data_IF_551629420794
#
_entry.id   IF_551629420794
#
_cell.length_a   1.000
_cell.length_b   1.000
_cell.length_c   1.000
_cell.angle_alpha   90.00
_cell.angle_beta   90.00
_cell.angle_gamma   90.00
#
_symmetry.space_group_name_H-M   'P 1'
#
loop_
_entity.id
_entity.type
_entity.pdbx_description
1 polymer ?
#
# COMPACT_ATOMS: atom_id res chain seq x y z
N UNK A 1 -18.43 5.30 17.02
CA UNK A 1 -17.41 5.94 16.10
C UNK A 1 -16.42 6.19 17.18
N UNK A 2 -15.24 6.43 17.24
CA UNK A 2 -13.99 6.86 17.86
C UNK A 2 -12.88 6.95 17.33
N UNK A 3 -11.80 7.39 17.66
CA UNK A 3 -10.42 7.57 16.87
C UNK A 3 -9.79 6.66 15.79
N UNK A 4 -10.13 5.48 16.42
CA UNK A 4 -9.56 4.38 16.01
C UNK A 4 -10.28 4.02 14.58
N UNK A 5 -11.37 4.11 14.82
CA UNK A 5 -12.22 4.40 13.03
C UNK A 5 -11.82 4.71 12.50
N UNK A 6 -11.44 6.25 12.31
CA UNK A 6 -10.89 7.32 11.48
C UNK A 6 -9.63 6.74 11.50
N UNK A 7 -8.81 6.31 12.18
CA UNK A 7 -7.42 6.02 11.71
C UNK A 7 -7.32 4.72 10.13
N UNK A 8 -8.40 3.66 10.68
CA UNK A 8 -8.36 3.04 9.78
C UNK A 8 -8.96 2.79 8.34
N UNK A 9 -9.90 3.39 8.98
CA UNK A 9 -10.54 4.47 7.35
C UNK A 9 -9.88 5.52 6.58
N UNK A 10 -9.27 5.94 7.07
CA UNK A 10 -8.07 7.05 6.72
C UNK A 10 -6.80 6.55 6.03
N UNK A 11 -6.41 5.50 6.61
CA UNK A 11 -5.00 4.64 6.06
C UNK A 11 -5.73 3.44 4.78
N UNK A 12 -6.93 2.95 4.83
CA UNK A 12 -7.47 1.87 3.80
C UNK A 12 -7.81 2.36 2.62
N UNK A 13 -8.54 3.68 2.94
CA UNK A 13 -8.90 4.55 1.73
C UNK A 13 -8.32 5.10 0.53
N UNK A 14 -6.76 5.78 1.58
CA UNK A 14 -5.64 6.16 0.81
C UNK A 14 -4.80 4.76 0.24
N UNK A 15 -5.14 3.62 -0.02
CA UNK A 15 -4.75 2.39 -0.31
C UNK A 15 -5.02 2.40 -2.12
N UNK A 16 -5.93 3.28 -2.58
CA UNK A 16 -6.23 3.34 -3.89
C UNK A 16 -7.09 4.66 -4.04
N UNK A 17 -6.95 5.48 -5.34
CA UNK A 17 -6.64 7.02 -5.82
C UNK A 17 -8.55 6.97 -5.35
N UNK A 18 -9.38 5.99 -5.89
CA UNK A 18 -10.94 6.41 -5.52
C UNK A 18 -11.19 5.77 -4.23
N UNK A 19 -10.95 5.52 -3.34
CA UNK A 19 -10.64 5.43 -1.96
C UNK A 19 -10.43 7.19 -1.36
N UNK A 20 -9.12 7.14 -1.64
CA UNK A 20 -8.95 8.27 -1.18
C UNK A 20 -9.33 9.87 -1.72
N UNK A 21 -9.70 9.58 -2.67
CA UNK A 21 -10.74 10.80 -3.28
C UNK A 21 -12.43 10.73 -2.27
N UNK A 22 -12.59 9.88 -1.37
CA UNK A 22 -14.08 9.86 -0.84
C UNK A 22 -13.47 10.81 0.48
N UNK A 23 -12.22 10.34 1.40
CA UNK A 23 -11.49 11.04 2.55
C UNK A 23 -12.31 12.20 2.72
N UNK A 24 -12.00 13.42 1.61
CA UNK A 24 -12.55 15.14 1.89
C UNK A 24 -14.44 15.01 2.17
N UNK A 25 -15.01 14.36 1.48
CA UNK A 25 -16.36 13.72 2.03
C UNK A 25 -17.09 13.68 2.94
N UNK A 26 -16.25 12.83 3.39
CA UNK A 26 -16.49 11.75 4.85
C UNK A 26 -15.90 12.06 5.90
N UNK A 27 -14.61 13.02 5.90
CA UNK A 27 -14.15 14.02 6.88
C UNK A 27 -15.29 15.22 7.47
N UNK A 28 -15.74 15.60 6.16
CA UNK A 28 -16.49 16.86 6.24
C UNK A 28 -17.91 16.39 6.97
N UNK A 29 -18.60 15.46 6.24
CA UNK A 29 -19.94 14.61 7.16
C UNK A 29 -19.83 14.83 8.44
N UNK A 30 -19.03 14.45 9.15
CA UNK A 30 -18.54 13.76 10.33
C UNK A 30 -18.33 15.68 11.11
N UNK A 31 -17.74 16.05 10.42
CA UNK A 31 -17.10 17.23 11.73
C UNK A 31 -17.80 18.46 11.21
N UNK A 32 -18.34 18.72 10.07
CA UNK A 32 -19.20 19.93 9.91
C UNK A 32 -20.30 19.61 10.03
N UNK A 33 -21.15 18.56 10.05
CA UNK A 33 -22.59 18.00 10.26
C UNK A 33 -22.94 17.22 11.02
N UNK A 34 -21.63 16.32 11.94
CA UNK A 34 -21.61 15.38 12.89
C UNK A 34 -22.08 13.81 12.74
N UNK A 35 -22.49 13.76 11.05
CA UNK A 35 -22.92 12.79 10.08
C UNK A 35 -21.54 11.98 10.46
N UNK A 36 -21.76 10.92 11.50
CA UNK A 36 -20.51 9.75 11.99
C UNK A 36 -21.02 8.64 10.77
N UNK A 37 -22.08 9.10 9.93
CA UNK A 37 -22.49 7.32 9.31
C UNK A 37 -21.84 6.71 7.92
N UNK A 38 -21.42 7.68 7.33
CA UNK A 38 -20.62 6.95 6.16
C UNK A 38 -18.84 6.71 6.87
N UNK A 39 -18.56 7.32 7.55
CA UNK A 39 -17.24 7.17 7.89
C UNK A 39 -17.14 5.62 9.11
N UNK A 40 -18.54 5.28 9.96
CA UNK A 40 -18.63 3.85 10.31
C UNK A 40 -19.22 3.40 9.62
N UNK A 41 -19.91 3.26 8.30
CA UNK A 41 -19.92 2.40 7.28
C UNK A 41 -18.75 1.81 6.43
N UNK A 42 -17.73 2.93 5.85
CA UNK A 42 -16.67 2.69 5.41
C UNK A 42 -15.99 1.59 6.41
N UNK A 43 -15.52 2.59 7.95
CA UNK A 43 -14.42 1.66 8.78
C UNK A 43 -14.97 0.09 9.31
N UNK A 44 -16.61 -0.19 8.94
CA UNK A 44 -17.07 -1.56 9.33
C UNK A 44 -16.59 -2.43 7.80
N UNK A 45 -16.86 -1.18 6.50
CA UNK A 45 -16.79 -2.47 5.57
C UNK A 45 -15.64 -3.25 4.94
N UNK A 46 -14.49 -1.65 5.51
CA UNK A 46 -13.28 -2.27 5.46
C UNK A 46 -12.48 -3.21 6.44
N UNK A 47 -13.17 -3.21 8.11
CA UNK A 47 -12.70 -4.49 8.91
C UNK A 47 -13.63 -5.70 7.96
N UNK A 48 -14.36 -5.97 7.77
CA UNK A 48 -15.01 -7.13 7.43
C UNK A 48 -14.57 -7.65 6.10
N UNK A 49 -13.75 -7.06 5.08
CA UNK A 49 -13.23 -7.30 4.22
C UNK A 49 -11.79 -8.01 4.21
N UNK A 50 -11.27 -7.29 5.40
CA UNK A 50 -10.00 -7.55 5.43
C UNK A 50 -10.03 -8.77 6.49
N UNK A 51 -11.00 -9.07 7.42
CA UNK A 51 -11.05 -10.57 8.09
C UNK A 51 -11.22 -11.78 7.11
N UNK A 52 -11.80 -11.19 6.10
CA UNK A 52 -12.22 -12.30 5.19
C UNK A 52 -11.01 -12.45 4.05
N UNK A 53 -10.04 -11.50 3.77
CA UNK A 53 -9.03 -11.69 2.67
C UNK A 53 -7.53 -11.62 3.41
N UNK A 54 -7.45 -11.87 4.69
CA UNK A 54 -5.94 -11.92 5.32
C UNK A 54 -5.84 -13.27 5.60
N UNK A 55 -4.71 -14.26 5.54
CA UNK A 55 -4.19 -15.51 6.25
C UNK A 55 -3.68 -14.70 6.76
N UNK A 56 -4.04 -14.16 8.55
CA UNK A 56 -3.27 -13.42 9.67
C UNK A 56 -2.20 -14.99 10.14
N UNK A 57 -2.74 -16.47 10.18
CA UNK A 57 -1.40 -16.62 10.55
C UNK A 57 -0.19 -16.97 9.84
N UNK A 58 -0.15 -17.04 8.02
CA UNK A 58 0.59 -16.84 7.34
C UNK A 58 1.13 -15.40 7.43
N UNK A 59 0.62 -14.61 7.46
CA UNK A 59 1.33 -13.24 7.74
C UNK A 59 1.98 -13.17 9.02
N UNK A 60 1.81 -13.55 10.12
CA UNK A 60 2.47 -12.94 11.00
C UNK A 60 3.70 -14.51 11.71
N UNK A 61 3.54 -15.53 10.59
CA UNK A 61 4.53 -16.04 10.70
C UNK A 61 5.64 -15.65 10.05
N UNK A 62 5.77 -15.05 8.89
CA UNK A 62 6.70 -14.44 8.05
C UNK A 62 7.10 -13.04 9.04
N UNK A 63 6.18 -12.02 9.14
CA UNK A 63 6.70 -10.85 9.92
C UNK A 63 7.17 -10.96 10.68
N UNK A 64 6.79 -11.53 11.59
CA UNK A 64 7.54 -12.32 13.14
C UNK A 64 8.88 -12.54 13.12
N UNK A 65 9.29 -13.14 12.14
CA UNK A 65 10.65 -13.79 11.39
C UNK A 65 11.38 -12.94 11.53
N UNK A 66 11.01 -12.57 9.81
CA UNK A 66 11.59 -11.99 8.93
C UNK A 66 11.53 -10.32 9.03
N UNK A 67 10.75 -9.59 9.41
CA UNK A 67 10.73 -7.84 9.81
C UNK A 67 10.60 -7.46 11.02
N UNK A 68 9.78 -8.17 12.12
CA UNK A 68 10.07 -7.55 13.16
C UNK A 68 11.38 -7.56 14.01
N UNK A 69 12.47 -8.72 13.97
CA UNK A 69 13.66 -8.58 14.69
C UNK A 69 14.58 -7.75 13.75
N UNK A 70 14.41 -7.07 12.08
CA UNK A 70 15.16 -5.91 12.10
C UNK A 70 15.07 -4.64 11.98
N UNK A 71 13.43 -4.19 12.42
CA UNK A 71 12.97 -3.04 12.56
C UNK A 71 12.40 -2.56 14.35
N UNK A 72 12.47 -3.76 15.18
CA UNK A 72 11.64 -3.92 16.26
C UNK A 72 13.11 -2.84 17.24
N UNK A 73 12.96 -1.74 17.82
CA UNK A 73 13.81 -0.53 18.57
C UNK A 73 14.61 -0.09 17.46
N UNK A 74 14.64 -0.10 16.26
CA UNK A 74 15.04 1.16 15.22
C UNK A 74 13.82 2.37 14.79
N UNK A 75 12.81 1.73 15.38
CA UNK A 75 11.80 2.98 15.14
C UNK A 75 11.67 3.91 16.50
N UNK A 76 11.66 5.58 16.00
CA UNK A 76 11.47 6.83 16.88
C UNK A 76 10.27 6.40 17.53
N UNK A 77 9.96 6.49 18.43
CA UNK A 77 8.05 6.36 18.91
C UNK A 77 7.70 7.70 18.92
N UNK A 78 8.39 8.96 19.09
CA UNK A 78 8.36 10.08 18.59
C UNK A 78 7.56 10.37 17.35
N UNK A 79 8.70 9.90 16.41
CA UNK A 79 7.63 9.68 15.00
C UNK A 79 6.54 9.48 14.98
N UNK A 80 6.30 8.42 15.36
CA UNK A 80 4.57 7.57 15.30
C UNK A 80 3.62 8.32 16.07
N UNK A 81 4.05 8.99 17.27
CA UNK A 81 3.29 9.76 17.50
C UNK A 81 2.85 11.18 17.01
N UNK A 82 3.52 11.63 16.08
CA UNK A 82 3.55 12.93 15.24
C UNK A 82 2.78 12.38 13.92
N UNK A 83 2.98 11.08 13.46
CA UNK A 83 1.80 10.90 12.66
C UNK A 83 0.33 10.58 12.99
N UNK A 84 -0.44 10.57 11.82
CA UNK A 84 -1.79 10.31 11.73
C UNK A 84 -2.29 8.94 12.68
N UNK A 85 -1.67 8.00 11.75
CA UNK A 85 -1.68 6.24 11.89
C UNK A 85 -1.51 6.25 13.80
N UNK A 86 -0.45 6.74 14.20
CA UNK A 86 0.02 6.56 15.77
C UNK A 86 0.77 5.20 15.76
N UNK A 87 1.76 4.89 17.31
CA UNK A 87 2.19 3.73 17.33
C UNK A 87 1.12 2.36 17.26
N UNK A 88 0.04 2.23 17.47
CA UNK A 88 -0.95 1.34 17.90
C UNK A 88 -0.86 0.05 16.80
N UNK A 89 -0.26 0.45 15.95
CA UNK A 89 -0.20 -0.91 14.51
C UNK A 89 1.34 -1.07 15.07
N UNK A 90 2.00 -0.51 15.02
CA UNK A 90 3.56 -0.93 15.51
C UNK A 90 3.94 -1.29 16.85
N UNK A 91 3.19 -1.24 18.29
CA UNK A 91 2.78 -1.73 19.45
C UNK A 91 2.10 -2.88 19.78
N UNK A 92 0.93 -2.75 18.60
CA UNK A 92 0.45 -4.29 18.41
C UNK A 92 1.34 -5.43 17.46
N UNK A 93 2.06 -4.86 16.77
CA UNK A 93 3.08 -6.12 16.05
C UNK A 93 3.98 -6.50 16.84
N UNK A 94 4.41 -5.71 17.81
CA UNK A 94 5.70 -5.97 18.38
C UNK A 94 5.00 -7.17 19.92
N UNK A 95 3.76 -6.85 20.30
CA UNK A 95 3.19 -7.35 21.05
C UNK A 95 2.65 -8.74 20.79
N UNK A 96 1.97 -8.91 19.40
CA UNK A 96 2.06 -9.90 18.96
C UNK A 96 3.28 -11.25 18.72
N UNK A 97 4.17 -10.58 18.02
CA UNK A 97 5.31 -11.48 17.73
C UNK A 97 6.11 -11.44 18.66
N UNK A 98 6.13 -11.56 20.08
CA UNK A 98 6.72 -11.59 21.14
C UNK A 98 6.59 -12.77 21.95
N UNK A 99 5.07 -13.28 21.68
CA UNK A 99 4.22 -14.49 21.57
C UNK A 99 4.02 -15.57 20.26
N UNK A 100 4.23 -15.08 19.27
CA UNK A 100 4.50 -15.90 18.00
C UNK A 100 5.66 -16.97 17.90
N UNK A 101 5.23 -17.83 17.65
CA UNK A 101 6.58 -18.91 16.97
C UNK A 101 7.57 -18.11 16.14
N UNK A 102 9.00 -18.16 16.09
CA UNK A 102 9.38 -17.63 14.90
C UNK A 102 10.08 -18.98 13.98
N UNK A 103 10.27 -18.76 13.03
CA UNK A 103 10.39 -19.81 11.89
C UNK A 103 12.23 -19.88 11.39
N UNK A 104 12.85 -20.40 10.64
CA UNK A 104 14.18 -20.53 10.13
C UNK A 104 13.97 -19.10 9.48
N UNK A 105 14.83 -18.14 9.12
CA UNK A 105 14.89 -17.01 8.42
C UNK A 105 16.73 -17.42 7.68
N UNK A 106 16.67 -16.90 6.32
CA UNK A 106 18.72 -17.50 5.84
C UNK A 106 19.13 -15.93 6.22
N UNK A 107 20.17 -16.07 6.22
CA UNK A 107 21.53 -15.45 7.09
C UNK A 107 21.89 -14.16 6.26
N UNK A 108 21.62 -14.35 4.83
CA UNK A 108 21.45 -13.36 3.85
C UNK A 108 20.13 -12.88 3.11
N UNK A 109 19.09 -12.66 4.51
CA UNK A 109 17.66 -12.06 3.44
C UNK A 109 17.43 -10.90 3.52
N UNK A 110 18.46 -9.94 4.00
CA UNK A 110 18.16 -8.38 3.80
C UNK A 110 20.14 -7.94 2.63
N UNK A 111 20.65 -9.32 1.92
CA UNK A 111 21.72 -8.89 1.61
C UNK A 111 21.00 -8.50 0.03
N UNK A 112 21.90 -7.71 -0.56
CA UNK A 112 21.55 -6.86 -1.93
C UNK A 112 20.98 -7.61 -2.73
N UNK A 113 20.21 -7.32 -3.32
CA UNK A 113 19.28 -8.44 -4.83
C UNK A 113 20.54 -8.52 -5.77
N UNK A 114 21.20 -8.73 -6.41
CA UNK A 114 22.00 -9.40 -7.33
C UNK A 114 21.31 -10.39 -8.93
N UNK A 115 20.32 -9.92 -9.95
CA UNK A 115 19.93 -10.87 -10.81
C UNK A 115 19.98 -10.25 -11.97
N UNK A 116 20.07 -11.22 -12.98
CA UNK A 116 19.96 -11.19 -15.05
C UNK A 116 18.38 -11.39 -14.81
N UNK A 117 17.95 -11.38 -14.68
CA UNK A 117 16.21 -11.81 -14.79
C UNK A 117 15.29 -10.33 -14.69
N UNK A 118 14.86 -10.20 -16.47
CA UNK A 118 14.37 -8.71 -16.62
C UNK A 118 13.47 -8.52 -15.12
N UNK A 119 13.27 -7.51 -14.80
CA UNK A 119 12.11 -7.66 -14.05
C UNK A 119 11.02 -6.46 -14.51
N UNK A 120 9.66 -6.23 -14.38
CA UNK A 120 9.30 -5.07 -14.04
C UNK A 120 8.65 -4.89 -12.88
N UNK A 121 8.79 -3.64 -12.93
CA UNK A 121 8.49 -3.15 -11.25
C UNK A 121 7.38 -1.93 -11.66
N UNK A 122 6.51 -2.07 -10.42
CA UNK A 122 5.10 -1.41 -10.75
C UNK A 122 4.88 -0.49 -9.55
N UNK A 123 4.48 0.67 -9.04
CA UNK A 123 4.72 1.51 -8.10
C UNK A 123 3.47 2.60 -8.92
N UNK A 124 2.59 2.86 -7.81
CA UNK A 124 1.57 3.77 -7.48
C UNK A 124 2.62 5.62 -7.38
N UNK A 125 2.85 6.32 -7.72
CA UNK A 125 3.11 7.66 -7.22
C UNK A 125 3.07 8.01 -5.72
N UNK A 126 1.57 7.97 -5.40
CA UNK A 126 1.43 7.71 -4.29
C UNK A 126 0.76 7.14 -3.34
N UNK A 127 1.67 5.54 -3.55
CA UNK A 127 1.44 4.27 -2.72
C UNK A 127 1.70 4.96 -1.56
N UNK A 128 0.93 4.75 -0.19
CA UNK A 128 1.06 4.75 1.21
C UNK A 128 1.79 3.65 1.95
N UNK A 129 2.13 2.53 1.13
CA UNK A 129 3.01 1.04 1.74
C UNK A 129 4.29 1.00 0.86
N UNK A 130 3.86 1.08 -0.23
CA UNK A 130 5.09 0.13 -1.08
C UNK A 130 5.71 1.43 -1.73
N UNK A 131 6.00 3.04 -1.74
CA UNK A 131 6.40 3.67 -2.32
C UNK A 131 7.57 3.87 -3.53
N UNK A 132 7.04 4.53 -4.14
CA UNK A 132 8.31 3.97 -6.00
C UNK A 132 9.74 4.14 -5.45
N UNK A 133 10.20 4.49 -4.32
CA UNK A 133 11.59 4.50 -3.62
C UNK A 133 11.82 3.18 -3.22
N UNK A 134 11.26 2.57 -2.86
CA UNK A 134 11.74 0.67 -2.39
C UNK A 134 11.72 0.40 -3.67
N UNK A 135 10.68 0.50 -4.82
CA UNK A 135 11.01 0.07 -6.22
C UNK A 135 12.20 0.56 -6.46
N UNK A 136 12.76 1.74 -6.66
CA UNK A 136 14.23 1.68 -7.01
C UNK A 136 15.39 1.40 -6.28
N UNK A 137 15.41 0.58 -4.80
CA UNK A 137 16.03 0.25 -4.27
C UNK A 137 16.12 -1.21 -4.69
N UNK A 138 15.16 -1.31 -4.83
CA UNK A 138 14.75 -3.28 -5.48
C UNK A 138 15.57 -3.29 -7.04
N UNK A 139 15.70 -2.27 -7.85
CA UNK A 139 15.77 -1.86 -9.38
C UNK A 139 17.24 -1.88 -9.41
N UNK A 140 17.43 -1.25 -8.25
CA UNK A 140 19.58 -1.16 -8.17
C UNK A 140 20.06 -2.55 -8.39
N UNK A 141 19.33 -3.33 -8.29
CA UNK A 141 20.05 -5.19 -8.12
C UNK A 141 19.68 -6.29 -9.39
N UNK A 142 18.51 -5.22 -10.29
CA UNK A 142 18.87 -5.93 -11.56
C UNK A 142 18.99 -5.52 -13.01
N UNK A 143 20.38 -6.12 -13.60
CA UNK A 143 20.51 -5.49 -14.58
C UNK A 143 20.29 -5.11 -15.57
N UNK A 144 18.65 -5.41 -15.45
CA UNK A 144 17.60 -5.08 -17.09
C UNK A 144 16.31 -5.04 -15.76
N UNK A 145 15.86 -3.95 -16.60
CA UNK A 145 14.35 -3.30 -15.41
C UNK A 145 14.14 -2.37 -16.15
N UNK A 146 12.67 -2.33 -15.58
CA UNK A 146 11.70 -0.79 -16.31
C UNK A 146 10.88 -1.25 -15.13
N UNK A 147 11.14 0.41 -14.24
CA UNK A 147 10.09 0.92 -13.44
C UNK A 147 9.21 1.72 -14.06
N UNK A 148 7.79 1.36 -14.18
CA UNK A 148 6.91 2.19 -13.74
C UNK A 148 6.12 2.62 -12.76
N UNK A 149 6.10 3.96 -12.86
CA UNK A 149 4.93 5.08 -11.45
C UNK A 149 3.97 5.33 -12.28
N UNK A 150 3.15 4.92 -12.12
CA UNK A 150 1.63 5.81 -12.52
C UNK A 150 1.30 6.73 -11.65
N UNK A 151 1.37 7.72 -11.90
CA UNK A 151 0.87 9.40 -11.56
C UNK A 151 -0.66 9.46 -10.51
N UNK A 152 -0.07 9.50 -9.51
CA UNK A 152 -1.44 9.88 -8.48
C UNK A 152 -2.44 8.86 -8.21
N UNK A 153 -1.79 7.28 -8.70
CA UNK A 153 -2.40 6.02 -7.88
C UNK A 153 -1.57 5.87 -6.59
N UNK A 154 -2.49 4.65 -5.90
CA UNK A 154 -2.29 4.28 -4.76
C UNK A 154 -1.59 3.12 -4.93
N UNK A 155 -1.41 1.89 -4.13
CA UNK A 155 -1.20 0.49 -3.68
C UNK A 155 -1.80 -0.02 -4.75
N UNK A 156 -1.55 -1.26 -5.26
CA UNK A 156 -1.66 -2.17 -6.55
C UNK A 156 -1.85 -1.49 -7.74
N UNK A 157 -0.79 -1.89 -8.95
CA UNK A 157 -1.02 -1.15 -10.19
C UNK A 157 -1.19 -2.10 -11.21
N UNK A 158 -1.78 -3.01 -11.04
CA UNK A 158 -2.45 -4.66 -12.15
C UNK A 158 -3.63 -3.98 -12.43
N UNK A 159 -4.87 -3.19 -11.75
CA UNK A 159 -6.04 -2.66 -12.44
C UNK A 159 -5.90 -2.64 -13.48
N UNK A 160 -5.09 -1.73 -14.02
CA UNK A 160 -5.25 -1.18 -14.94
C UNK A 160 -5.48 -1.61 -16.60
N UNK A 161 -5.69 -1.39 -17.51
CA UNK A 161 -5.30 -1.58 -18.73
C UNK A 161 -3.90 -1.76 -19.59
N UNK A 162 -3.93 -0.12 -19.16
CA UNK A 162 -2.16 0.12 -19.81
C UNK A 162 -1.41 -1.62 -19.00
N UNK A 163 -1.28 -1.26 -18.01
CA UNK A 163 -0.32 -2.07 -17.27
C UNK A 163 -0.49 -3.72 -17.48
N UNK A 164 -1.86 -4.12 -17.55
CA UNK A 164 -2.38 -5.19 -17.80
C UNK A 164 -2.03 -5.76 -19.44
N UNK A 165 -2.01 -4.85 -20.24
CA UNK A 165 -0.88 -4.59 -21.96
C UNK A 165 0.44 -4.94 -21.52
N UNK A 166 0.85 -4.11 -20.99
CA UNK A 166 2.66 -4.18 -20.34
C UNK A 166 2.73 -5.73 -19.77
N UNK A 167 2.40 -5.79 -18.73
CA UNK A 167 2.66 -7.37 -18.15
C UNK A 167 2.31 -8.35 -19.29
N UNK A 168 1.13 -8.81 -19.82
CA UNK A 168 1.19 -9.47 -20.76
C UNK A 168 2.43 -9.22 -22.35
N UNK A 169 2.60 -8.43 -22.53
CA UNK A 169 4.11 -8.26 -23.30
C UNK A 169 5.00 -8.68 -22.81
N UNK A 170 5.44 -8.20 -21.65
CA UNK A 170 6.35 -8.58 -20.52
C UNK A 170 6.46 -10.37 -20.63
N UNK A 171 5.76 -10.92 -20.20
CA UNK A 171 5.48 -11.89 -19.66
C UNK A 171 5.87 -13.00 -21.14
N UNK A 172 5.14 -12.41 -22.32
CA UNK A 172 5.44 -12.84 -23.31
C UNK A 172 7.08 -12.91 -24.17
N UNK A 173 7.34 -11.47 -24.03
CA UNK A 173 8.94 -11.26 -24.17
C UNK A 173 10.23 -11.56 -23.09
N UNK A 174 9.73 -11.96 -22.04
CA UNK A 174 10.95 -12.47 -21.35
C UNK A 174 11.15 -11.64 -20.87
N UNK A 175 11.72 -10.26 -21.24
CA UNK A 175 12.54 -9.33 -21.27
C UNK A 175 11.79 -7.74 -21.45
N UNK A 176 11.73 -6.59 -20.71
CA UNK A 176 11.78 -5.17 -20.14
C UNK A 176 11.82 -4.38 -21.88
N UNK A 177 13.31 -5.09 -22.83
CA UNK A 177 13.28 -4.00 -24.11
C UNK A 177 11.68 -4.27 -25.12
N UNK A 178 11.97 -3.32 -25.25
CA UNK A 178 10.66 -2.98 -26.30
C UNK A 178 9.29 -2.94 -25.94
N UNK A 179 9.31 -2.70 -24.48
CA UNK A 179 7.95 -2.27 -24.10
C UNK A 179 7.32 -1.03 -24.28
N UNK A 180 6.43 -0.36 -24.65
CA UNK A 180 6.12 0.82 -24.95
C UNK A 180 5.03 1.66 -23.41
N UNK A 181 5.63 1.90 -22.55
CA UNK A 181 4.85 2.46 -21.61
C UNK A 181 3.78 3.70 -21.52
N UNK A 182 3.41 4.25 -22.68
CA UNK A 182 3.51 5.33 -23.18
C UNK A 182 1.92 6.17 -22.88
N UNK A 183 0.59 4.76 -22.72
CA UNK A 183 -0.43 4.83 -22.14
C UNK A 183 -0.20 4.87 -20.29
N UNK A 184 0.62 5.20 -19.47
CA UNK A 184 0.71 5.86 -17.91
C UNK A 184 0.21 6.61 -18.20
N UNK A 185 0.90 7.70 -19.27
CA UNK A 185 0.74 9.56 -18.94
C UNK A 185 -0.90 9.76 -19.11
N UNK A 186 -1.58 8.66 -19.53
CA UNK A 186 -3.28 9.12 -19.80
C UNK A 186 -3.78 8.56 -18.21
N UNK A 187 -3.38 7.88 -17.31
CA UNK A 187 -4.02 7.59 -16.35
C UNK A 187 -3.84 8.65 -15.37
N UNK A 188 -5.41 9.26 -14.94
CA UNK A 188 -5.48 10.02 -13.85
C UNK A 188 -6.28 9.42 -12.55
N UNK A 189 -6.43 9.66 -11.49
CA UNK A 189 -6.41 9.90 -10.12
C UNK A 189 -8.03 9.97 -10.21
N UNK A 190 -8.95 9.63 -9.63
CA UNK A 190 -10.24 9.92 -9.17
C UNK A 190 -10.07 11.17 -8.60
N UNK A 191 -10.86 12.27 -9.26
CA UNK A 191 -10.87 13.38 -8.63
C UNK A 191 -11.78 13.47 -6.92
N UNK A 192 -11.84 14.27 -6.36
CA UNK A 192 -12.46 14.35 -4.86
C UNK A 192 -13.84 14.45 -4.92
N UNK A 193 -14.56 13.64 -4.21
CA UNK A 193 -15.87 13.90 -4.29
C UNK A 193 -16.22 14.70 -3.59
N UNK A 194 -17.25 15.45 -3.69
CA UNK A 194 -17.58 17.13 -2.98
C UNK A 194 -19.10 16.60 -2.53
N UNK A 195 -19.89 15.53 -2.85
CA UNK A 195 -20.73 15.21 -2.55
C UNK A 195 -21.14 13.92 -2.66
N UNK A 196 -22.29 13.18 -2.16
CA UNK A 196 -22.60 11.08 -2.37
C UNK A 196 -22.78 11.00 -3.85
N UNK A 197 -22.83 11.92 -4.82
CA UNK A 197 -23.13 11.67 -6.24
C UNK A 197 -21.89 11.82 -6.96
N UNK A 198 -20.97 12.53 -6.74
CA UNK A 198 -19.75 12.68 -7.52
C UNK A 198 -18.82 13.87 -7.14
N UNK A 199 -18.07 13.74 -7.93
CA UNK A 199 -16.46 14.95 -7.61
C UNK A 199 -17.67 15.94 -8.88
N UNK A 200 -17.56 17.24 -8.84
CA UNK A 200 -17.88 18.02 -9.96
C UNK A 200 -17.29 18.27 -11.18
N UNK A 201 -18.15 18.85 -12.05
CA UNK A 201 -17.09 18.27 -13.50
C UNK A 201 -16.28 19.23 -13.75
#
# INVERSE_FOLDING_TARGET
VGPGHLVVMARMLSYAAIGAALLPLVIDEAHSRGNFVPLASQALMIATQLEGALAMGMHNSVVCSEDVPHFAGSVERAELERSYLGPALYDGMLALCAAWPRGPVDPDLHAPLRSDVPALLLSGAADPVTPPAYAAVAAAGFTRHLHLVLPGQGHGQTGFACVQRLLREFIRAGDVAGLDPGCIGDIRPMPFFLSFTGPEP
#
